data_IF_509001512928
#
_entry.id   IF_509001512928
#
_cell.length_a   1.000
_cell.length_b   1.000
_cell.length_c   1.000
_cell.angle_alpha   90.00
_cell.angle_beta   90.00
_cell.angle_gamma   90.00
#
_symmetry.space_group_name_H-M   'P 1'
#
loop_
_entity.id
_entity.type
_entity.pdbx_description
1 polymer ?
#
# COMPACT_ATOMS: atom_id res chain seq x y z
N UNK A 1 -31.04 46.28 14.72
CA UNK A 1 -31.56 45.61 15.94
C UNK A 1 -33.04 44.71 15.83
N UNK A 2 -32.64 43.65 15.98
CA UNK A 2 -33.85 42.62 15.54
C UNK A 2 -35.10 43.20 16.17
N UNK A 3 -36.14 42.71 15.69
CA UNK A 3 -37.65 43.63 16.24
C UNK A 3 -37.97 42.27 17.45
N UNK A 4 -38.29 43.17 18.11
CA UNK A 4 -39.36 42.05 19.31
C UNK A 4 -40.07 40.68 19.07
N UNK A 5 -40.37 40.70 17.57
CA UNK A 5 -41.31 39.58 17.33
C UNK A 5 -40.30 38.46 16.90
N UNK A 6 -39.34 38.88 16.27
CA UNK A 6 -37.76 37.96 15.34
C UNK A 6 -37.13 37.57 16.18
N UNK A 7 -37.15 38.54 17.58
CA UNK A 7 -36.38 37.20 18.51
C UNK A 7 -36.94 36.60 19.52
N UNK A 8 -38.56 36.42 19.69
CA UNK A 8 -39.23 35.35 20.34
C UNK A 8 -39.44 34.07 19.15
N UNK A 9 -39.68 34.83 17.94
CA UNK A 9 -39.46 33.43 16.73
C UNK A 9 -38.28 32.81 17.00
N UNK A 10 -36.84 33.54 16.95
CA UNK A 10 -35.39 32.93 17.38
C UNK A 10 -35.25 32.00 18.63
N UNK A 11 -36.36 32.81 19.76
CA UNK A 11 -36.25 31.76 21.24
C UNK A 11 -36.86 30.16 20.97
N UNK A 12 -38.37 30.13 20.04
CA UNK A 12 -38.93 29.36 19.89
C UNK A 12 -37.94 28.16 18.40
N UNK A 13 -37.56 28.88 17.83
CA UNK A 13 -36.39 27.75 17.14
C UNK A 13 -35.57 27.54 17.67
N UNK A 14 -34.66 27.97 18.71
CA UNK A 14 -33.81 27.53 19.38
C UNK A 14 -33.94 26.76 20.35
N UNK A 15 -34.92 26.92 20.55
CA UNK A 15 -35.57 26.09 21.85
C UNK A 15 -36.24 24.42 21.58
N UNK A 16 -36.51 24.50 20.02
CA UNK A 16 -36.93 23.36 19.52
C UNK A 16 -35.79 22.81 19.04
N UNK A 17 -34.62 23.19 18.34
CA UNK A 17 -33.84 22.59 17.90
C UNK A 17 -32.91 21.98 19.18
N UNK A 18 -32.55 22.71 20.70
CA UNK A 18 -32.12 22.23 21.29
C UNK A 18 -32.61 20.66 21.87
N UNK A 19 -34.24 20.76 21.92
CA UNK A 19 -34.57 19.76 22.19
C UNK A 19 -34.67 18.48 20.97
N UNK A 20 -34.11 18.93 19.68
CA UNK A 20 -34.12 17.49 18.72
C UNK A 20 -32.76 17.04 18.60
N UNK A 21 -31.81 18.07 19.18
CA UNK A 21 -29.99 17.60 19.08
C UNK A 21 -30.26 16.51 20.02
N UNK A 22 -31.09 16.31 21.39
CA UNK A 22 -31.31 15.42 22.32
C UNK A 22 -31.53 14.14 21.75
N UNK A 23 -32.32 14.31 20.39
CA UNK A 23 -32.79 12.85 20.16
C UNK A 23 -31.84 12.14 19.01
N UNK A 24 -31.07 12.72 18.19
CA UNK A 24 -30.33 11.92 17.38
C UNK A 24 -28.94 11.75 18.27
N UNK A 25 -28.74 10.39 18.45
CA UNK A 25 -27.83 9.91 18.95
C UNK A 25 -26.36 10.20 18.50
N UNK A 26 -25.65 11.36 18.42
CA UNK A 26 -24.46 11.57 17.59
C UNK A 26 -23.07 10.61 18.48
N UNK A 27 -23.03 10.80 19.22
CA UNK A 27 -22.29 9.76 19.91
C UNK A 27 -21.70 8.12 19.83
N UNK A 28 -23.63 7.75 19.48
CA UNK A 28 -23.43 6.42 19.04
C UNK A 28 -23.20 6.38 17.48
N UNK A 29 -23.60 7.06 16.38
CA UNK A 29 -23.03 7.61 14.59
C UNK A 29 -21.76 7.20 15.07
N UNK A 30 -21.01 8.30 15.89
CA UNK A 30 -19.38 8.58 15.62
C UNK A 30 -18.75 7.06 16.49
N UNK A 31 -19.23 6.87 17.23
CA UNK A 31 -18.89 5.36 17.17
C UNK A 31 -18.59 4.51 16.34
N UNK A 32 -19.94 4.52 15.44
CA UNK A 32 -19.67 3.15 14.65
C UNK A 32 -18.83 4.05 12.79
N UNK A 33 -18.64 5.15 13.17
CA UNK A 33 -17.71 5.68 12.11
C UNK A 33 -16.22 5.58 12.61
N UNK A 34 -16.13 5.92 13.15
CA UNK A 34 -14.69 5.70 14.18
C UNK A 34 -14.45 3.73 14.23
N UNK A 35 -15.37 3.44 14.53
CA UNK A 35 -14.62 2.08 14.42
C UNK A 35 -14.85 1.66 13.10
N UNK A 36 -15.74 2.28 12.22
CA UNK A 36 -15.10 1.81 10.94
C UNK A 36 -13.79 2.26 10.24
N UNK A 37 -13.90 3.60 10.36
CA UNK A 37 -12.53 4.17 9.85
C UNK A 37 -10.87 3.32 11.01
N UNK A 38 -11.45 3.19 11.88
CA UNK A 38 -10.25 2.37 12.25
C UNK A 38 -9.96 0.45 12.20
N UNK A 39 -11.27 0.10 11.57
CA UNK A 39 -11.06 -0.75 10.90
C UNK A 39 -10.78 -1.04 9.69
N UNK A 40 -10.79 0.11 9.10
CA UNK A 40 -10.48 -0.19 7.46
C UNK A 40 -8.70 0.49 7.63
N UNK A 41 -8.17 1.35 8.50
CA UNK A 41 -7.61 1.48 8.73
C UNK A 41 -6.54 0.36 9.13
N UNK A 42 -6.76 -0.40 10.20
CA UNK A 42 -6.29 -1.37 10.49
C UNK A 42 -5.79 -3.05 9.36
N UNK A 43 -6.67 -3.28 8.83
CA UNK A 43 -6.88 -3.74 6.85
C UNK A 43 -5.63 -3.13 6.21
N UNK A 44 -6.22 -1.78 5.87
CA UNK A 44 -4.93 -1.27 5.02
C UNK A 44 -3.31 -1.49 5.87
N UNK A 45 -3.19 -1.25 7.00
CA UNK A 45 -1.98 -1.83 8.18
C UNK A 45 -1.28 -3.54 8.04
N UNK A 46 -2.88 -4.09 8.12
CA UNK A 46 -2.08 -5.90 7.86
C UNK A 46 -2.11 -5.73 6.84
N UNK A 47 -2.38 -5.68 5.82
CA UNK A 47 -2.36 -6.05 4.36
C UNK A 47 -0.72 -5.41 3.62
N UNK A 48 -0.43 -4.30 4.69
CA UNK A 48 1.30 -3.94 4.60
C UNK A 48 2.46 -4.39 4.74
N UNK A 49 2.16 -5.76 5.87
CA UNK A 49 2.88 -6.05 6.82
C UNK A 49 3.54 -7.65 5.40
N UNK A 50 3.37 -7.31 4.74
CA UNK A 50 3.84 -8.78 3.53
C UNK A 50 4.98 -8.65 3.44
N UNK A 51 6.31 -7.71 3.42
CA UNK A 51 7.66 -7.50 2.94
C UNK A 51 8.53 -8.54 3.55
N UNK A 52 8.61 -8.20 4.52
CA UNK A 52 9.32 -9.34 5.95
C UNK A 52 9.00 -10.65 5.85
N UNK A 53 8.33 -11.33 5.43
CA UNK A 53 7.54 -12.66 5.25
C UNK A 53 8.25 -13.06 3.60
N UNK A 54 7.76 -11.74 2.59
CA UNK A 54 8.30 -12.33 1.59
C UNK A 54 10.48 -12.76 1.52
N UNK A 55 10.48 -11.64 2.15
CA UNK A 55 12.06 -11.59 2.85
C UNK A 55 12.33 -12.41 3.27
N UNK A 56 12.02 -13.11 4.46
CA UNK A 56 12.40 -14.56 4.57
C UNK A 56 12.17 -15.24 4.38
N UNK A 57 10.82 -15.73 3.35
CA UNK A 57 10.80 -17.01 2.76
C UNK A 57 11.81 -16.93 1.43
N UNK A 58 12.11 -15.78 1.03
CA UNK A 58 13.18 -15.60 0.17
C UNK A 58 14.61 -15.75 0.36
N UNK A 59 14.76 -15.85 1.50
CA UNK A 59 16.24 -15.86 2.06
C UNK A 59 15.97 -17.59 2.23
N UNK A 60 14.82 -18.29 2.87
CA UNK A 60 15.24 -19.46 3.13
C UNK A 60 15.26 -20.62 1.94
N UNK A 61 14.07 -20.03 0.53
CA UNK A 61 14.25 -20.89 0.17
C UNK A 61 14.94 -20.72 -1.38
N UNK A 62 15.49 -19.70 -1.38
CA UNK A 62 16.75 -19.69 -2.62
C UNK A 62 17.46 -19.66 -2.36
N UNK A 63 18.12 -21.05 -2.22
CA UNK A 63 19.93 -21.14 -1.76
C UNK A 63 20.62 -20.70 -3.14
N UNK A 64 22.22 -20.97 -2.64
CA UNK A 64 23.04 -20.47 -3.28
C UNK A 64 24.11 -19.09 -2.85
N UNK A 65 25.09 -19.37 -2.31
CA UNK A 65 26.20 -18.28 -1.98
C UNK A 65 26.79 -17.45 -3.12
N UNK A 66 27.00 -18.05 -3.94
CA UNK A 66 27.22 -17.15 -5.30
C UNK A 66 26.74 -15.78 -5.65
N UNK A 67 26.98 -15.13 -6.26
CA UNK A 67 27.01 -13.88 -6.32
C UNK A 67 25.32 -13.48 -7.12
N UNK A 68 25.26 -14.64 -8.18
CA UNK A 68 24.13 -14.80 -8.47
C UNK A 68 22.79 -14.41 -7.79
N UNK A 69 23.07 -15.23 -7.09
CA UNK A 69 21.70 -16.26 -5.84
C UNK A 69 21.65 -14.97 -4.99
N UNK A 70 22.53 -14.18 -4.32
CA UNK A 70 22.76 -13.36 -3.93
C UNK A 70 22.09 -11.73 -4.80
N UNK A 71 21.98 -11.76 -5.62
CA UNK A 71 21.65 -10.69 -6.85
C UNK A 71 20.49 -11.46 -6.99
N UNK A 72 19.76 -12.15 -6.83
CA UNK A 72 18.66 -12.45 -7.17
C UNK A 72 17.21 -12.39 -5.87
N UNK A 73 17.90 -12.51 -4.69
CA UNK A 73 17.57 -12.62 -3.54
C UNK A 73 17.14 -10.92 -3.22
N UNK A 74 18.69 -9.93 -3.42
CA UNK A 74 17.99 -8.53 -3.23
C UNK A 74 17.01 -8.20 -4.07
N UNK A 75 16.98 -8.79 -5.44
CA UNK A 75 16.32 -8.14 -6.10
C UNK A 75 14.56 -8.57 -6.30
N UNK A 76 14.56 -9.79 -5.09
CA UNK A 76 13.02 -10.37 -5.63
C UNK A 76 12.28 -8.92 -3.88
N UNK A 77 13.20 -8.97 -3.12
CA UNK A 77 12.84 -8.30 -2.27
C UNK A 77 12.55 -6.18 -2.52
N UNK A 78 13.53 -6.28 -3.23
CA UNK A 78 13.70 -4.90 -3.73
C UNK A 78 12.59 -4.34 -4.64
N UNK A 79 11.97 -5.24 -5.39
CA UNK A 79 11.01 -5.30 -6.33
C UNK A 79 9.48 -5.68 -5.71
N UNK A 80 9.45 -6.21 -4.32
CA UNK A 80 8.41 -6.15 -3.81
C UNK A 80 8.37 -5.05 -2.83
N UNK A 81 9.94 -4.19 -2.35
CA UNK A 81 9.62 -2.70 -1.98
C UNK A 81 8.81 -1.70 -2.75
N UNK A 82 9.76 -2.21 -3.72
CA UNK A 82 9.31 -0.76 -4.93
C UNK A 82 7.67 -0.97 -5.48
N UNK A 83 7.06 -1.86 -5.68
CA UNK A 83 5.90 -2.07 -5.50
C UNK A 83 4.92 -0.75 -4.57
N UNK A 84 5.59 -1.57 -3.17
CA UNK A 84 5.04 -1.00 -1.98
C UNK A 84 5.26 0.62 -1.91
N UNK A 85 6.50 0.84 -2.38
CA UNK A 85 6.82 2.50 -1.83
C UNK A 85 5.97 3.35 -3.50
N UNK A 86 5.72 2.53 -4.69
CA UNK A 86 5.04 3.10 -5.54
C UNK A 86 2.89 3.49 -5.52
N UNK A 87 2.77 2.34 -4.49
CA UNK A 87 1.46 2.12 -4.11
C UNK A 87 1.02 3.55 -3.02
N UNK A 88 2.03 3.40 -1.54
CA UNK A 88 2.02 4.36 -0.90
C UNK A 88 2.39 5.76 -1.80
N UNK A 89 3.31 6.19 -2.73
CA UNK A 89 3.12 7.36 -3.15
C UNK A 89 1.56 7.86 -4.14
N UNK A 90 0.91 7.01 -4.41
CA UNK A 90 -0.52 7.28 -4.41
C UNK A 90 -1.95 7.56 -3.76
N UNK A 91 -1.88 6.81 -2.60
CA UNK A 91 -2.76 6.76 -1.60
C UNK A 91 -2.09 7.66 -0.29
N UNK A 92 -0.63 8.35 0.06
CA UNK A 92 -0.22 9.09 1.10
C UNK A 92 0.81 10.29 0.31
N UNK A 93 -0.24 11.48 0.88
CA UNK A 93 0.49 12.20 0.54
C UNK A 93 2.15 13.01 0.91
N UNK A 94 2.40 12.74 2.19
CA UNK A 94 3.72 12.37 2.35
C UNK A 94 4.53 11.75 1.65
N UNK A 95 4.29 10.95 1.15
CA UNK A 95 5.24 9.89 0.37
C UNK A 95 5.17 10.28 -0.78
N UNK A 96 3.89 10.99 -1.42
CA UNK A 96 4.19 11.38 -2.39
C UNK A 96 4.89 12.59 -2.67
N UNK A 97 5.00 13.53 -1.69
CA UNK A 97 5.76 14.91 -1.78
C UNK A 97 7.08 14.25 -1.63
N UNK A 98 7.87 13.01 -0.83
CA UNK A 98 8.92 12.78 -0.68
C UNK A 98 9.44 12.17 -2.19
N UNK A 99 8.69 11.35 -2.86
CA UNK A 99 8.73 10.57 -4.41
C UNK A 99 7.72 11.40 -5.24
N UNK A 100 8.21 12.85 -5.71
CA UNK A 100 6.96 13.47 -6.74
C UNK A 100 7.22 12.56 -8.10
N UNK A 101 8.22 12.42 -8.36
CA UNK A 101 8.31 11.57 -9.38
C UNK A 101 8.90 10.06 -9.86
N UNK A 102 8.85 9.00 -10.86
CA UNK A 102 9.62 8.13 -11.00
C UNK A 102 10.88 8.44 -10.93
N UNK A 103 11.79 9.24 -11.77
CA UNK A 103 12.87 9.99 -10.93
C UNK A 103 13.49 9.76 -10.02
N UNK A 104 12.68 10.07 -8.94
CA UNK A 104 12.96 10.55 -7.18
C UNK A 104 13.41 9.37 -6.68
N UNK A 105 12.33 7.98 -7.37
CA UNK A 105 12.19 6.57 -7.13
C UNK A 105 13.42 6.27 -7.32
N UNK A 106 13.81 6.59 -8.71
CA UNK A 106 15.24 5.91 -8.69
C UNK A 106 16.59 6.43 -8.36
N UNK A 107 16.53 7.76 -8.02
CA UNK A 107 17.50 8.82 -7.32
C UNK A 107 17.32 7.67 -5.21
N UNK A 108 16.74 7.42 -5.28
CA UNK A 108 16.93 6.71 -3.73
C UNK A 108 17.31 5.27 -4.00
N UNK A 109 17.30 4.97 -5.10
CA UNK A 109 17.53 3.42 -5.50
C UNK A 109 16.42 2.44 -5.36
N UNK A 110 15.13 2.78 -5.18
CA UNK A 110 14.02 1.74 -5.46
C UNK A 110 14.13 1.08 -6.16
N UNK A 111 14.82 1.87 -7.83
CA UNK A 111 14.58 1.28 -9.18
C UNK A 111 15.95 1.64 -9.66
N UNK A 112 16.18 0.70 -10.49
CA UNK A 112 17.18 1.04 -11.69
C UNK A 112 16.69 2.21 -12.74
N UNK A 113 17.83 2.58 -13.34
CA UNK A 113 17.00 3.53 -14.47
C UNK A 113 16.80 2.50 -15.88
N UNK A 114 17.22 1.08 -15.75
CA UNK A 114 16.98 0.54 -16.93
C UNK A 114 15.38 0.27 -16.74
N UNK A 115 14.99 -0.15 -15.45
CA UNK A 115 13.52 -0.61 -14.67
C UNK A 115 12.72 0.85 -15.15
N UNK A 116 12.94 1.83 -15.24
CA UNK A 116 12.33 3.15 -15.26
C UNK A 116 12.09 2.60 -16.76
N UNK A 117 12.85 3.04 -18.02
CA UNK A 117 12.19 2.73 -19.02
C UNK A 117 11.68 1.80 -19.65
N UNK A 118 11.99 0.41 -18.91
CA UNK A 118 10.75 -1.07 -19.13
C UNK A 118 9.53 -0.33 -18.58
N UNK A 119 9.30 0.36 -17.69
CA UNK A 119 8.04 0.62 -17.08
C UNK A 119 6.96 1.77 -17.96
N UNK A 120 7.89 2.78 -18.47
CA UNK A 120 7.63 3.88 -19.39
C UNK A 120 7.21 2.94 -20.66
N UNK A 121 7.57 1.92 -21.35
CA UNK A 121 7.84 1.60 -22.05
C UNK A 121 6.08 1.08 -22.51
N UNK A 122 5.44 0.17 -21.21
CA UNK A 122 4.38 -0.13 -21.17
C UNK A 122 2.82 0.89 -21.12
N UNK A 123 2.75 0.75 -22.19
CA UNK A 123 1.14 1.95 -22.58
C UNK A 123 0.44 1.37 -21.64
N UNK A 124 0.11 1.47 -20.79
CA UNK A 124 -0.77 0.89 -20.04
C UNK A 124 -1.82 2.25 -19.10
N UNK A 125 -3.17 2.19 -19.39
CA UNK A 125 -3.69 3.14 -18.95
C UNK A 125 -4.00 3.83 -17.65
N UNK A 126 -3.89 2.25 -16.74
CA UNK A 126 -3.71 2.00 -15.14
C UNK A 126 -2.39 2.50 -14.49
N UNK A 127 -2.24 2.42 -13.15
CA UNK A 127 -1.45 2.25 -12.49
C UNK A 127 -0.74 1.10 -12.38
N UNK A 128 0.54 1.48 -12.95
CA UNK A 128 1.42 0.52 -12.87
C UNK A 128 2.08 -0.37 -11.71
N UNK A 129 1.81 -0.59 -10.37
CA UNK A 129 2.34 -0.52 -9.88
C UNK A 129 2.91 -2.23 -9.26
N UNK A 130 1.74 -3.07 -9.87
CA UNK A 130 1.91 -4.33 -9.66
C UNK A 130 3.14 -5.18 -10.57
N UNK A 131 3.95 -4.00 -11.53
CA UNK A 131 4.52 -4.09 -12.59
C UNK A 131 6.17 -5.02 -11.94
N UNK A 132 6.56 -4.41 -10.70
CA UNK A 132 7.57 -5.00 -9.74
C UNK A 132 7.11 -6.29 -9.55
N UNK A 133 6.46 -6.43 -8.76
CA UNK A 133 5.47 -7.79 -8.86
C UNK A 133 5.88 -8.60 -9.48
N UNK A 134 5.25 -8.68 -11.02
CA UNK A 134 5.17 -9.32 -12.13
C UNK A 134 7.09 -9.88 -12.31
N UNK A 135 7.95 -8.79 -11.79
CA UNK A 135 9.52 -9.09 -12.23
C UNK A 135 10.11 -9.79 -11.32
N UNK A 136 9.39 -9.96 -10.12
CA UNK A 136 9.82 -10.86 -8.30
C UNK A 136 9.54 -12.53 -8.89
N UNK A 137 8.54 -11.91 -9.64
CA UNK A 137 7.55 -13.72 -9.89
C UNK A 137 8.60 -14.41 -10.84
N UNK A 138 9.04 -13.23 -11.74
CA UNK A 138 10.09 -13.76 -13.00
C UNK A 138 11.09 -14.21 -12.36
N UNK A 139 11.76 -13.96 -11.56
CA UNK A 139 13.07 -14.09 -10.99
C UNK A 139 12.99 -15.57 -10.19
N UNK A 140 12.03 -15.25 -9.42
CA UNK A 140 11.29 -17.22 -8.58
C UNK A 140 11.53 -17.48 -9.82
N UNK A 141 10.78 -17.47 -10.83
CA UNK A 141 10.86 -18.52 -12.21
C UNK A 141 11.95 -18.66 -12.16
N UNK A 142 13.19 -18.00 -12.94
CA UNK A 142 14.26 -18.05 -13.10
C UNK A 142 15.43 -19.31 -11.84
N UNK A 143 15.32 -18.77 -10.66
CA UNK A 143 15.95 -19.15 -9.47
C UNK A 143 15.26 -20.27 -9.74
N UNK A 144 13.63 -20.84 -9.99
CA UNK A 144 13.15 -22.68 -9.75
C UNK A 144 14.32 -23.50 -11.39
N UNK A 145 14.37 -22.53 -12.55
CA UNK A 145 14.66 -23.45 -13.64
C UNK A 145 15.95 -23.82 -13.73
N UNK A 146 16.69 -22.76 -12.92
CA UNK A 146 18.27 -23.08 -12.13
C UNK A 146 18.59 -23.81 -10.47
N UNK A 147 17.39 -24.82 -10.45
CA UNK A 147 17.48 -25.08 -9.55
C UNK A 147 18.10 -24.36 -8.21
N UNK A 148 18.18 -23.61 -7.67
CA UNK A 148 18.10 -22.80 -7.17
C UNK A 148 16.80 -22.74 -6.01
N UNK A 149 15.57 -23.09 -6.39
CA UNK A 149 14.41 -23.67 -5.60
C UNK A 149 14.54 -24.86 -5.58
N UNK A 150 14.26 -25.57 -4.11
CA UNK A 150 14.23 -26.55 -4.41
C UNK A 150 13.08 -28.03 -4.79
N UNK A 151 11.77 -27.08 -4.92
CA UNK A 151 11.08 -28.15 -5.36
C UNK A 151 9.91 -26.73 -5.72
N UNK A 152 8.88 -27.36 -6.71
CA UNK A 152 7.74 -26.38 -6.94
C UNK A 152 6.76 -25.84 -5.72
N UNK A 153 6.33 -26.62 -4.90
CA UNK A 153 5.74 -26.81 -3.84
C UNK A 153 6.45 -25.43 -2.79
N UNK A 154 7.95 -24.93 -2.50
CA UNK A 154 8.73 -24.35 -1.98
C UNK A 154 8.02 -22.96 -3.21
N UNK A 155 8.20 -23.00 -4.03
CA UNK A 155 7.90 -21.43 -5.29
C UNK A 155 6.76 -21.05 -4.87
N UNK A 156 5.50 -22.08 -5.07
CA UNK A 156 4.46 -21.25 -4.40
C UNK A 156 4.65 -21.19 -3.33
N UNK A 157 5.00 -21.22 -2.36
CA UNK A 157 5.33 -20.40 -0.78
C UNK A 157 5.91 -19.32 -1.29
N UNK A 158 6.80 -18.90 -1.89
CA UNK A 158 7.85 -17.69 -2.14
C UNK A 158 6.32 -16.99 -2.89
N UNK A 159 5.81 -17.65 -3.47
CA UNK A 159 4.48 -16.69 -4.35
C UNK A 159 3.07 -16.66 -3.77
N UNK A 160 2.84 -17.61 -3.21
CA UNK A 160 1.32 -17.28 -2.13
C UNK A 160 1.56 -16.06 -1.25
N UNK A 161 2.48 -15.54 -0.97
CA UNK A 161 2.93 -14.38 0.10
C UNK A 161 3.49 -13.01 -0.80
N UNK A 162 3.16 -13.31 -2.00
CA UNK A 162 3.42 -11.99 -2.94
C UNK A 162 1.66 -11.29 -3.19
#
# INVERSE_FOLDING_TARGET
MLSPQQIRDFERIAHILDEKLNLIPLDFMLGFFVTSVINRWLKFFNNIGYIDNIALMTAAYVRGDDERSRKMRRNIVRYCVLSQALVFRDISMKVRKRFPTLDSVVASGFMMSHEKAKLDEIHYRYDKHWIPFQWALAICDDARQQQKIASDWLQQKVCEVS
#
